data_IF_454868923162
#
_entry.id   IF_454868923162
#
_cell.length_a   1.000
_cell.length_b   1.000
_cell.length_c   1.000
_cell.angle_alpha   90.00
_cell.angle_beta   90.00
_cell.angle_gamma   90.00
#
_symmetry.space_group_name_H-M   'P 1'
#
loop_
_entity.id
_entity.type
_entity.pdbx_description
1 polymer ?
#
# COMPACT_ATOMS: atom_id res chain seq x y z
N UNK A 1 -9.40 8.70 30.90
CA UNK A 1 -9.51 8.29 29.79
C UNK A 1 -8.77 8.46 28.44
N UNK A 2 -8.02 8.11 28.11
CA UNK A 2 -7.73 8.97 26.82
C UNK A 2 -8.35 8.65 25.52
N UNK A 3 -8.60 10.13 25.22
CA UNK A 3 -8.32 11.00 23.85
C UNK A 3 -8.65 10.28 22.15
N UNK A 4 -9.98 10.52 22.30
CA UNK A 4 -10.31 11.01 20.41
C UNK A 4 -9.83 9.45 19.95
N UNK A 5 -10.65 8.66 19.60
CA UNK A 5 -11.08 7.87 18.55
C UNK A 5 -11.67 9.13 17.34
N UNK A 6 -11.06 9.25 16.74
CA UNK A 6 -11.38 10.38 15.74
C UNK A 6 -11.17 9.50 14.78
N UNK A 7 -12.81 9.76 13.76
CA UNK A 7 -12.61 8.91 12.81
C UNK A 7 -11.52 8.98 11.89
N UNK A 8 -10.74 7.49 11.99
CA UNK A 8 -9.87 7.57 10.79
C UNK A 8 -10.41 7.48 9.81
N UNK A 9 -10.32 8.82 8.56
CA UNK A 9 -10.81 8.86 7.24
C UNK A 9 -10.22 7.73 6.55
N UNK A 10 -11.35 7.40 5.90
CA UNK A 10 -10.84 5.80 5.14
C UNK A 10 -9.44 6.61 3.73
N UNK A 11 -8.67 5.23 3.83
CA UNK A 11 -8.00 5.67 2.74
C UNK A 11 -8.64 5.01 0.99
N UNK A 12 -8.82 6.18 0.25
CA UNK A 12 -8.65 6.03 -1.21
C UNK A 12 -7.59 4.57 -1.74
N UNK A 13 -8.23 4.23 -2.64
CA UNK A 13 -7.05 3.44 -3.55
C UNK A 13 -6.13 4.47 -4.15
N UNK A 14 -6.26 5.57 -4.68
CA UNK A 14 -5.21 6.64 -5.33
C UNK A 14 -4.26 6.61 -4.49
N UNK A 15 -4.61 7.47 -2.80
CA UNK A 15 -3.54 7.36 -1.85
C UNK A 15 -2.77 6.30 -1.73
N UNK A 16 -3.37 5.20 -1.90
CA UNK A 16 -2.34 3.87 -1.26
C UNK A 16 -1.21 3.32 -2.66
N UNK A 17 -1.78 3.55 -3.75
CA UNK A 17 -1.19 3.38 -5.06
C UNK A 17 -0.06 4.67 -5.12
N UNK A 18 0.03 5.58 -4.28
CA UNK A 18 0.61 7.10 -4.32
C UNK A 18 1.91 6.83 -3.36
N UNK A 19 1.42 6.09 -2.11
CA UNK A 19 2.41 5.67 -0.96
C UNK A 19 3.44 4.65 -1.56
N UNK A 20 2.59 3.92 -2.33
CA UNK A 20 3.33 2.46 -2.57
C UNK A 20 4.70 3.16 -3.65
N UNK A 21 4.41 4.17 -4.36
CA UNK A 21 5.21 4.38 -5.09
C UNK A 21 6.25 5.71 -5.14
N UNK A 22 5.99 6.14 -3.90
CA UNK A 22 7.05 6.92 -3.35
C UNK A 22 8.23 5.71 -3.02
N UNK A 23 7.54 4.81 -1.89
CA UNK A 23 8.45 3.58 -1.72
C UNK A 23 9.60 3.18 -2.18
N UNK A 24 8.79 3.16 -3.77
CA UNK A 24 9.70 2.12 -4.79
C UNK A 24 10.25 3.21 -5.25
N UNK A 25 10.03 4.36 -5.36
CA UNK A 25 11.22 5.61 -6.38
C UNK A 25 11.88 5.92 -5.02
N UNK A 26 12.09 5.85 -3.80
CA UNK A 26 13.20 5.48 -2.65
C UNK A 26 14.10 4.39 -2.72
N UNK A 27 13.54 3.31 -3.25
CA UNK A 27 13.93 2.32 -3.63
C UNK A 27 15.04 1.89 -4.66
N UNK A 28 14.84 2.41 -5.45
CA UNK A 28 15.15 2.99 -6.83
C UNK A 28 16.44 3.85 -6.98
N UNK A 29 16.23 4.88 -5.63
CA UNK A 29 17.03 5.60 -5.46
C UNK A 29 18.30 5.32 -4.82
N UNK A 30 17.84 4.11 -3.99
CA UNK A 30 19.13 3.74 -3.06
C UNK A 30 18.97 4.06 -1.81
N UNK A 31 18.01 5.12 -1.31
CA UNK A 31 17.45 5.65 -0.12
C UNK A 31 16.84 4.39 0.81
N UNK A 32 16.84 3.60 0.66
CA UNK A 32 16.04 2.62 1.24
C UNK A 32 16.41 1.20 0.29
N UNK A 33 17.16 0.39 1.42
CA UNK A 33 17.55 -0.94 0.81
C UNK A 33 16.51 -1.80 1.06
N UNK A 34 16.49 -2.93 1.13
CA UNK A 34 15.58 -3.83 0.65
C UNK A 34 14.92 -4.65 2.07
N UNK A 35 15.97 -4.25 3.16
CA UNK A 35 14.99 -4.40 4.62
C UNK A 35 14.77 -3.34 4.76
N UNK A 36 14.78 -2.28 4.64
CA UNK A 36 13.93 -1.27 4.60
C UNK A 36 12.83 -0.77 4.25
N UNK A 37 12.97 -1.51 2.62
CA UNK A 37 11.97 -1.22 1.96
C UNK A 37 10.31 -2.12 2.18
N UNK A 38 11.18 -3.61 2.92
CA UNK A 38 10.12 -4.40 3.14
C UNK A 38 9.33 -3.83 4.43
N UNK A 39 10.29 -3.37 5.56
CA UNK A 39 9.80 -2.73 6.55
C UNK A 39 8.25 -1.70 6.59
N UNK A 40 9.03 -0.69 5.35
CA UNK A 40 8.35 0.41 5.32
C UNK A 40 6.65 -0.13 4.35
N UNK A 41 6.76 -1.00 3.69
CA UNK A 41 5.87 -1.65 2.50
C UNK A 41 4.54 -2.41 3.43
N UNK A 42 5.22 -3.04 5.02
CA UNK A 42 4.62 -3.65 5.50
C UNK A 42 3.83 -2.86 6.61
N UNK A 43 4.34 -1.97 6.75
CA UNK A 43 3.82 -0.16 7.71
C UNK A 43 2.47 0.39 7.23
N UNK A 44 2.81 0.47 5.65
CA UNK A 44 1.65 1.06 4.76
C UNK A 44 0.44 -0.08 4.94
N UNK A 45 0.90 -0.91 4.92
CA UNK A 45 -0.17 -2.23 4.92
C UNK A 45 -0.61 -2.10 5.79
N UNK A 46 -0.28 -1.94 7.38
CA UNK A 46 -0.59 -1.79 8.64
C UNK A 46 -1.64 -0.94 8.81
N UNK A 47 -0.99 0.20 8.34
CA UNK A 47 -1.76 1.38 8.42
C UNK A 47 -2.85 1.44 7.75
N UNK A 48 -3.42 0.75 6.46
CA UNK A 48 -4.25 0.59 5.44
C UNK A 48 -5.49 -0.12 5.78
N UNK A 49 -5.29 -1.34 6.94
CA UNK A 49 -5.48 -2.24 7.67
C UNK A 49 -6.84 -1.45 8.76
N UNK A 50 -5.90 -0.22 9.42
CA UNK A 50 -6.01 0.50 10.71
C UNK A 50 -7.34 1.33 10.16
N UNK A 51 -7.28 1.73 9.33
CA UNK A 51 -8.33 2.75 8.60
C UNK A 51 -9.37 2.11 7.64
N UNK A 52 -9.41 1.11 7.20
CA UNK A 52 -10.53 0.78 6.61
C UNK A 52 -9.97 1.75 5.07
N UNK A 53 -10.23 0.85 3.92
CA UNK A 53 -9.90 1.40 2.49
C UNK A 53 -11.18 1.37 2.05
N UNK A 54 -11.50 2.46 1.42
CA UNK A 54 -12.72 3.40 0.43
C UNK A 54 -12.38 3.00 -0.30
N UNK A 55 -12.48 1.36 -1.09
CA UNK A 55 -12.62 0.80 -2.55
C UNK A 55 -12.69 -0.38 -2.33
N UNK A 56 -13.17 -0.69 -3.45
CA UNK A 56 -13.43 -2.61 -4.50
C UNK A 56 -12.10 -2.48 -4.22
N UNK A 57 -11.79 -4.14 -4.58
CA UNK A 57 -10.48 -5.01 -5.32
C UNK A 57 -10.05 -4.37 -6.16
N UNK A 58 -11.21 -4.23 -7.26
CA UNK A 58 -10.98 -3.77 -8.77
C UNK A 58 -10.71 -2.05 -8.64
N UNK A 59 -11.27 -1.44 -8.12
CA UNK A 59 -10.47 -0.28 -7.51
C UNK A 59 -9.09 -0.23 -7.09
N UNK A 60 -8.90 -1.07 -6.36
CA UNK A 60 -7.11 -1.14 -5.69
C UNK A 60 -6.46 -1.93 -6.45
N UNK A 61 -6.77 -2.67 -7.13
CA UNK A 61 -5.91 -3.64 -8.82
C UNK A 61 -5.99 -2.52 -9.85
N UNK A 62 -6.89 -1.60 -10.21
CA UNK A 62 -6.59 -0.76 -10.68
C UNK A 62 -5.64 0.74 -10.80
N UNK A 63 -5.87 0.84 -9.35
CA UNK A 63 -4.86 1.95 -8.69
C UNK A 63 -3.38 1.32 -8.65
N UNK A 64 -2.91 0.22 -8.72
CA UNK A 64 -1.58 -0.31 -9.01
C UNK A 64 -1.19 -0.84 -10.14
N UNK A 65 -2.04 -1.08 -10.98
CA UNK A 65 -1.72 -1.71 -12.13
C UNK A 65 -0.50 -0.51 -13.10
N UNK A 66 -0.46 0.51 -12.93
CA UNK A 66 0.32 1.15 -13.19
C UNK A 66 1.75 1.27 -12.59
N UNK A 67 1.86 1.03 -11.30
CA UNK A 67 3.07 0.77 -10.63
C UNK A 67 3.38 -1.00 -11.08
N UNK A 68 2.64 -1.89 -11.43
CA UNK A 68 2.94 -2.67 -12.10
C UNK A 68 4.01 -2.66 -13.00
N UNK A 69 2.79 -2.14 -14.31
CA UNK A 69 3.31 -1.82 -16.17
C UNK A 69 4.59 -1.22 -15.78
N UNK A 70 4.92 0.02 -14.86
CA UNK A 70 6.19 0.51 -14.80
C UNK A 70 7.83 -0.47 -13.80
N UNK A 71 7.27 -2.15 -13.76
CA UNK A 71 7.90 -2.37 -12.60
C UNK A 71 8.42 -1.59 -11.08
N UNK A 72 7.58 -0.83 -10.84
CA UNK A 72 8.03 -0.30 -9.49
C UNK A 72 7.42 -1.39 -8.55
N UNK A 73 6.41 -2.00 -8.51
CA UNK A 73 6.06 -2.87 -8.01
C UNK A 73 6.17 -4.44 -9.10
N UNK A 74 6.45 -5.48 -8.06
CA UNK A 74 6.08 -7.08 -8.54
C UNK A 74 5.02 -7.44 -8.38
N UNK A 75 4.56 -8.72 -9.20
CA UNK A 75 3.07 -9.07 -8.95
C UNK A 75 2.93 -10.01 -7.52
N UNK A 76 4.41 -9.99 -7.46
CA UNK A 76 4.17 -11.06 -6.04
C UNK A 76 4.10 -9.72 -4.91
N UNK A 77 4.08 -8.76 -4.91
CA UNK A 77 4.33 -7.86 -3.93
C UNK A 77 3.05 -7.04 -4.05
N UNK A 78 2.41 -7.09 -5.30
CA UNK A 78 0.88 -6.77 -5.60
C UNK A 78 0.00 -7.93 -5.10
N UNK A 79 0.31 -8.99 -5.08
CA UNK A 79 -0.50 -10.41 -4.59
C UNK A 79 -0.27 -10.27 -3.01
N UNK A 80 1.03 -10.48 -2.45
CA UNK A 80 1.29 -10.15 -0.87
C UNK A 80 0.04 -8.84 -0.46
N UNK A 81 -0.02 -7.53 -1.08
CA UNK A 81 -0.71 -6.49 -0.62
C UNK A 81 -1.98 -6.71 -1.07
N UNK A 82 -3.02 -7.40 -1.42
CA UNK A 82 -4.29 -8.08 -1.77
C UNK A 82 -4.57 -8.64 -0.72
N UNK A 83 -3.31 -10.06 -0.28
CA UNK A 83 -3.71 -11.16 0.68
C UNK A 83 -3.69 -10.22 2.13
N UNK A 84 -3.05 -9.19 2.11
CA UNK A 84 -2.88 -8.71 3.53
C UNK A 84 -4.22 -7.61 3.86
N UNK A 85 -4.39 -7.26 2.94
CA UNK A 85 -5.97 -6.12 2.79
C UNK A 85 -7.26 -7.34 2.61
N UNK A 86 -7.08 -8.62 3.22
CA UNK A 86 -8.31 -9.56 3.29
C UNK A 86 -9.03 -9.92 1.70
N UNK A 87 -8.23 -9.04 0.89
CA UNK A 87 -8.70 -9.23 -0.73
C UNK A 87 -8.29 -10.50 -1.56
N UNK A 88 -8.46 -11.70 -1.41
CA UNK A 88 -7.63 -13.31 -1.71
C UNK A 88 -8.85 -13.02 -2.71
N UNK A 89 -7.84 -13.76 -3.81
CA UNK A 89 -8.51 -14.84 -5.03
C UNK A 89 -9.86 -15.82 -4.31
#
# INVERSE_FOLDING_TARGET
MSENAGDLTPIKPARLAQEISKLSLARRNGEVDAAGYDQRFARIIQELRGRRLDGSREEIVAALKPLLDAGDITEKEQFRLLAQLGMRP
#
